data_IF_702510600506
#
_entry.id   IF_702510600506
#
_cell.length_a   1.000
_cell.length_b   1.000
_cell.length_c   1.000
_cell.angle_alpha   90.00
_cell.angle_beta   90.00
_cell.angle_gamma   90.00
#
_symmetry.space_group_name_H-M   'P 1'
#
loop_
_entity.id
_entity.type
_entity.pdbx_description
1 polymer ?
#
# COMPACT_ATOMS: atom_id res chain seq x y z
N UNK A 1 -17.02 21.13 -11.49
CA UNK A 1 -17.59 20.57 -10.86
C UNK A 1 -17.06 20.33 -9.26
N UNK A 2 -16.83 19.04 -9.31
CA UNK A 2 -16.50 19.02 -7.79
C UNK A 2 -15.30 19.91 -7.29
N UNK A 3 -14.63 20.21 -7.86
CA UNK A 3 -13.38 21.19 -7.32
C UNK A 3 -13.92 22.63 -7.14
N UNK A 4 -14.87 22.70 -8.14
CA UNK A 4 -15.92 24.24 -7.99
C UNK A 4 -16.55 24.21 -6.48
N UNK A 5 -17.15 22.93 -6.67
CA UNK A 5 -18.28 22.91 -5.61
C UNK A 5 -17.72 22.80 -3.78
N UNK A 6 -16.15 22.53 -3.95
CA UNK A 6 -15.46 22.38 -2.45
C UNK A 6 -14.57 23.57 -2.33
N UNK A 7 -14.16 24.23 -3.89
CA UNK A 7 -13.88 25.70 -3.43
C UNK A 7 -14.71 26.59 -2.73
N UNK A 8 -15.86 26.59 -3.58
CA UNK A 8 -17.48 27.38 -2.94
C UNK A 8 -17.61 27.06 -1.85
N UNK A 9 -17.25 25.62 -1.09
CA UNK A 9 -17.70 25.56 0.17
C UNK A 9 -16.91 26.12 1.34
N UNK A 10 -15.73 25.94 0.77
CA UNK A 10 -14.44 27.01 1.83
C UNK A 10 -13.81 26.29 2.38
N UNK A 11 -12.70 25.88 1.97
CA UNK A 11 -11.90 24.81 3.52
C UNK A 11 -11.27 25.23 4.45
N UNK A 12 -11.73 24.96 5.92
CA UNK A 12 -11.41 25.66 7.00
C UNK A 12 -10.31 24.88 7.95
N UNK A 13 -9.45 25.85 7.92
CA UNK A 13 -7.96 25.11 8.40
C UNK A 13 -8.16 24.66 9.80
N UNK A 14 -7.28 23.90 10.12
CA UNK A 14 -7.15 23.21 11.75
C UNK A 14 -5.81 23.46 11.95
N UNK A 15 -5.91 23.46 13.46
CA UNK A 15 -5.16 23.58 14.21
C UNK A 15 -3.91 22.01 14.78
N UNK A 16 -3.84 21.73 13.51
CA UNK A 16 -2.98 20.38 13.13
C UNK A 16 -1.79 20.73 11.98
N UNK A 17 -0.91 20.03 12.27
CA UNK A 17 -0.17 20.42 10.77
C UNK A 17 -0.79 18.70 9.65
N UNK A 18 -0.53 19.59 8.97
CA UNK A 18 -1.20 18.19 7.55
C UNK A 18 -0.64 17.00 7.38
N UNK A 19 -0.88 15.88 7.56
CA UNK A 19 0.16 14.60 7.17
C UNK A 19 0.46 14.17 5.75
N UNK A 20 1.80 14.68 5.80
CA UNK A 20 2.51 14.54 4.84
C UNK A 20 3.07 13.13 4.44
N UNK A 21 3.14 11.98 3.18
CA UNK A 21 3.94 11.07 3.02
C UNK A 21 4.98 11.42 1.79
N UNK A 22 6.08 11.52 2.60
CA UNK A 22 7.54 11.45 1.87
C UNK A 22 8.11 10.67 1.66
N UNK A 23 7.89 10.02 -0.21
CA UNK A 23 8.83 8.71 -0.79
C UNK A 23 10.47 9.30 0.04
N UNK A 24 11.32 8.36 0.46
CA UNK A 24 12.63 8.67 0.84
C UNK A 24 13.67 8.00 0.08
N UNK A 25 12.71 7.04 -0.95
CA UNK A 25 13.81 6.24 -1.73
C UNK A 25 13.19 5.81 -3.32
N UNK A 26 13.48 5.73 -4.33
CA UNK A 26 12.87 4.84 -5.76
C UNK A 26 12.07 4.02 -4.94
N UNK A 27 10.44 3.96 -5.39
CA UNK A 27 9.46 3.11 -5.60
C UNK A 27 9.34 2.77 -6.82
N UNK A 28 8.96 1.24 -7.42
CA UNK A 28 8.67 0.75 -8.40
C UNK A 28 7.46 -0.31 -8.73
N UNK A 29 6.88 -0.13 -9.50
CA UNK A 29 5.62 -0.87 -9.45
C UNK A 29 5.81 -1.42 -11.12
N UNK A 30 5.62 -3.02 -11.52
CA UNK A 30 5.17 -2.98 -13.14
C UNK A 30 4.33 -4.19 -12.96
N UNK A 31 3.34 -4.43 -14.13
CA UNK A 31 2.29 -5.11 -14.06
C UNK A 31 2.25 -6.28 -15.58
N UNK A 32 2.32 -7.14 -15.37
CA UNK A 32 2.48 -7.49 -16.63
C UNK A 32 1.67 -7.54 -18.24
N UNK A 33 0.90 -6.68 -17.93
CA UNK A 33 0.02 -5.94 -18.77
C UNK A 33 0.57 -4.93 -19.60
N UNK A 34 2.19 -4.40 -19.07
CA UNK A 34 3.08 -3.64 -19.54
C UNK A 34 3.19 -1.99 -18.61
N UNK A 35 2.24 -1.99 -18.00
CA UNK A 35 1.88 -0.26 -17.25
C UNK A 35 3.60 -0.42 -16.17
N UNK A 36 3.82 0.62 -16.19
CA UNK A 36 5.51 0.94 -15.22
C UNK A 36 5.16 1.98 -14.48
N UNK A 37 5.70 2.35 -13.13
CA UNK A 37 5.43 3.13 -12.15
C UNK A 37 7.01 3.27 -11.39
N UNK A 38 7.06 4.75 -11.31
CA UNK A 38 8.31 4.78 -10.59
C UNK A 38 8.26 6.11 -9.68
N UNK A 39 7.87 6.04 -8.38
CA UNK A 39 7.83 6.96 -7.59
C UNK A 39 9.52 7.67 -6.96
N UNK A 40 10.08 8.71 -7.12
CA UNK A 40 11.13 9.45 -7.02
C UNK A 40 10.67 10.50 -5.12
N UNK A 41 12.09 10.68 -4.67
CA UNK A 41 11.98 11.57 -3.73
C UNK A 41 11.50 13.15 -4.72
N UNK A 42 10.75 13.64 -3.55
CA UNK A 42 10.45 15.09 -4.57
C UNK A 42 9.53 15.86 -3.28
N UNK A 43 10.29 17.40 -3.55
CA UNK A 43 9.72 17.72 -2.08
C UNK A 43 7.86 18.62 -3.08
N UNK A 44 7.55 18.23 -3.85
CA UNK A 44 5.96 18.28 -4.21
C UNK A 44 5.68 17.13 -5.08
N UNK A 45 4.30 16.53 -5.21
CA UNK A 45 3.64 15.48 -5.72
C UNK A 45 3.85 16.29 -7.68
N UNK A 46 4.21 15.60 -8.37
CA UNK A 46 5.05 15.69 -9.35
C UNK A 46 4.42 14.48 -10.57
N UNK A 47 3.58 14.80 -11.74
CA UNK A 47 3.21 13.45 -12.21
C UNK A 47 3.76 13.42 -13.37
N UNK A 48 4.47 12.87 -14.26
CA UNK A 48 4.94 12.54 -15.42
C UNK A 48 4.42 11.63 -15.64
N UNK A 49 3.51 11.40 -17.11
CA UNK A 49 2.98 10.51 -17.62
C UNK A 49 2.88 9.93 -19.40
N UNK A 50 3.09 8.69 -19.21
CA UNK A 50 2.99 8.45 -21.15
C UNK A 50 1.78 8.22 -21.30
N UNK A 51 0.73 7.71 -22.43
CA UNK A 51 -0.11 7.03 -22.49
C UNK A 51 0.50 6.70 -24.01
N UNK A 52 -0.40 5.51 -24.84
CA UNK A 52 0.20 4.95 -25.73
C UNK A 52 -1.32 4.23 -26.44
N UNK A 53 -2.05 4.58 -26.90
CA UNK A 53 -2.97 4.60 -27.80
C UNK A 53 -3.00 4.29 -29.12
N UNK A 54 -3.51 3.50 -29.72
CA UNK A 54 -3.62 2.78 -31.30
C UNK A 54 -4.93 3.81 -31.76
N UNK A 55 -4.65 4.40 -31.66
CA UNK A 55 -6.22 5.99 -32.12
C UNK A 55 -5.39 7.25 -32.93
N UNK A 56 -5.75 7.56 -33.89
CA UNK A 56 -5.00 8.75 -34.82
C UNK A 56 -5.24 9.69 -33.75
N UNK A 57 -6.08 10.11 -33.05
CA UNK A 57 -6.23 11.33 -32.35
C UNK A 57 -5.82 11.27 -31.10
N UNK A 58 -5.10 10.19 -30.13
CA UNK A 58 -4.72 10.06 -29.28
C UNK A 58 -3.14 9.73 -28.93
N UNK A 59 -2.46 8.75 -29.85
CA UNK A 59 -1.44 7.94 -30.13
C UNK A 59 -0.59 7.91 -28.90
N UNK A 60 0.72 8.14 -28.71
CA UNK A 60 1.67 8.36 -28.09
C UNK A 60 1.84 9.66 -27.80
N UNK A 61 1.46 10.00 -26.33
CA UNK A 61 1.81 11.31 -25.94
C UNK A 61 2.74 11.18 -24.02
N UNK A 62 3.44 12.23 -23.86
CA UNK A 62 3.76 12.31 -22.43
C UNK A 62 3.53 14.24 -22.25
N UNK A 63 3.67 13.96 -20.90
CA UNK A 63 3.11 15.53 -19.96
C UNK A 63 3.83 15.22 -18.87
N UNK A 64 4.29 16.12 -18.39
CA UNK A 64 4.43 16.27 -16.75
C UNK A 64 4.30 17.55 -16.13
N UNK A 65 3.53 17.24 -15.46
CA UNK A 65 2.55 18.31 -13.88
C UNK A 65 2.87 18.25 -12.67
N UNK A 66 2.87 19.62 -12.41
CA UNK A 66 3.05 19.59 -10.89
C UNK A 66 1.69 20.04 -10.81
N UNK A 67 1.66 18.78 -9.66
CA UNK A 67 0.16 18.59 -9.55
C UNK A 67 -0.28 19.59 -8.19
N UNK A 68 0.98 19.91 -7.00
CA UNK A 68 0.33 20.42 -6.00
C UNK A 68 -0.09 22.44 -6.53
N UNK A 69 0.85 22.74 -7.63
CA UNK A 69 0.71 23.35 -8.15
C UNK A 69 -0.76 24.30 -9.34
N UNK A 70 -0.45 23.33 -9.74
CA UNK A 70 -1.70 23.11 -11.27
C UNK A 70 -2.51 22.33 -11.18
N UNK A 71 -2.84 21.82 -10.33
CA UNK A 71 -4.52 20.82 -10.66
C UNK A 71 -5.68 21.40 -10.89
N UNK A 72 -5.99 22.34 -10.66
CA UNK A 72 -6.95 23.54 -10.93
C UNK A 72 -7.21 23.88 -12.32
N UNK A 73 -5.90 24.13 -12.55
CA UNK A 73 -6.05 24.77 -14.25
C UNK A 73 -5.84 23.90 -15.33
N UNK A 74 -4.91 22.54 -14.63
CA UNK A 74 -4.71 21.78 -15.28
C UNK A 74 -4.87 20.47 -15.38
N UNK A 75 -5.59 19.83 -14.52
CA UNK A 75 -6.33 18.58 -14.47
C UNK A 75 -7.48 18.71 -13.93
N UNK A 76 -7.89 19.41 -12.98
CA UNK A 76 -9.21 18.92 -12.76
C UNK A 76 -10.73 19.00 -13.56
N UNK A 77 -10.48 19.49 -14.62
CA UNK A 77 -11.58 19.71 -15.84
C UNK A 77 -11.11 18.64 -17.42
N UNK A 78 -10.56 17.97 -17.39
CA UNK A 78 -9.84 17.20 -18.06
C UNK A 78 -11.21 16.48 -18.07
N UNK A 79 -11.66 15.75 -19.34
CA UNK A 79 -12.83 14.98 -18.85
C UNK A 79 -12.76 13.37 -19.13
N UNK A 80 -13.25 12.12 -18.85
CA UNK A 80 -12.83 11.01 -19.18
C UNK A 80 -13.35 10.40 -20.68
N UNK A 81 -12.54 9.69 -21.50
CA UNK A 81 -12.73 9.23 -22.56
C UNK A 81 -13.52 7.53 -22.71
N UNK A 82 -13.59 7.43 -24.15
CA UNK A 82 -14.54 6.21 -24.24
C UNK A 82 -14.35 5.84 -25.78
N UNK A 83 -14.64 4.14 -25.93
CA UNK A 83 -14.57 4.28 -27.42
C UNK A 83 -16.47 4.34 -28.12
N UNK A 84 -16.65 4.60 -28.96
CA UNK A 84 -18.15 4.05 -29.60
C UNK A 84 -18.05 2.65 -29.52
N UNK A 85 -17.71 1.86 -30.50
CA UNK A 85 -17.40 0.85 -30.13
C UNK A 85 -17.51 -0.69 -29.26
N UNK A 86 -17.21 0.53 -28.01
CA UNK A 86 -17.66 0.16 -26.37
C UNK A 86 -18.87 -0.08 -26.09
N UNK A 87 -19.44 0.96 -26.44
CA UNK A 87 -20.44 1.38 -25.50
C UNK A 87 -21.97 0.51 -25.53
N UNK A 88 -21.79 -0.31 -26.54
CA UNK A 88 -22.93 -1.33 -26.77
C UNK A 88 -22.38 -2.43 -25.44
N UNK A 89 -21.50 -2.54 -25.88
CA UNK A 89 -21.31 -4.34 -24.55
C UNK A 89 -21.17 -3.31 -23.20
N UNK A 90 -20.63 -2.96 -22.49
CA UNK A 90 -20.57 -2.36 -21.60
C UNK A 90 -21.98 -1.79 -21.10
N UNK A 91 -22.59 -0.86 -21.89
CA UNK A 91 -24.30 -1.08 -21.74
C UNK A 91 -25.03 -2.37 -21.40
N UNK A 92 -24.67 -3.56 -22.27
CA UNK A 92 -25.07 -4.69 -21.71
C UNK A 92 -24.76 -5.22 -20.98
N UNK A 93 -23.57 -4.85 -20.44
CA UNK A 93 -22.84 -5.09 -18.81
C UNK A 93 -23.58 -4.61 -17.51
N UNK A 94 -24.52 -3.52 -18.27
CA UNK A 94 -25.04 -2.47 -16.95
C UNK A 94 -24.13 -1.27 -16.61
N UNK A 95 -23.04 -1.01 -17.29
CA UNK A 95 -22.04 0.05 -16.97
C UNK A 95 -22.30 1.05 -18.25
N UNK A 96 -21.44 2.22 -17.52
CA UNK A 96 -21.54 3.40 -18.46
C UNK A 96 -22.92 3.92 -18.86
N UNK A 97 -24.09 3.40 -17.98
CA UNK A 97 -25.32 3.81 -18.41
C UNK A 97 -25.60 4.98 -18.21
N UNK A 98 -24.51 5.72 -17.21
CA UNK A 98 -24.88 7.93 -17.21
C UNK A 98 -24.10 8.48 -18.34
N UNK A 99 -23.58 7.61 -19.15
CA UNK A 99 -22.41 8.49 -19.80
C UNK A 99 -22.85 9.37 -21.18
N UNK A 100 -22.45 10.42 -21.13
CA UNK A 100 -23.48 11.39 -22.45
C UNK A 100 -22.02 12.37 -22.91
N UNK A 101 -22.25 12.56 -23.84
CA UNK A 101 -21.27 13.49 -24.51
C UNK A 101 -21.05 15.31 -24.11
N UNK A 102 -21.69 15.09 -22.60
CA UNK A 102 -21.78 15.95 -21.81
C UNK A 102 -20.61 16.24 -21.12
N UNK A 103 -20.57 14.58 -20.23
CA UNK A 103 -19.10 13.92 -19.13
C UNK A 103 -18.34 13.65 -19.97
N UNK A 104 -18.40 12.58 -20.91
CA UNK A 104 -17.30 12.35 -21.32
C UNK A 104 -17.50 12.69 -23.19
N UNK A 105 -15.91 11.94 -23.48
CA UNK A 105 -14.96 12.34 -24.54
C UNK A 105 -15.65 10.89 -25.49
N UNK A 106 -16.29 11.00 -26.41
CA UNK A 106 -16.44 9.91 -27.03
C UNK A 106 -15.67 9.70 -28.40
N UNK A 107 -15.23 8.71 -28.65
CA UNK A 107 -14.22 8.36 -30.02
C UNK A 107 -14.82 7.44 -30.83
N UNK A 108 -14.65 7.46 -31.82
CA UNK A 108 -14.99 6.71 -32.82
C UNK A 108 -13.72 5.96 -33.58
N UNK A 109 -13.67 5.54 -34.90
CA UNK A 109 -12.60 4.70 -35.54
C UNK A 109 -11.48 5.59 -35.79
N UNK A 110 -11.86 7.24 -35.83
CA UNK A 110 -10.75 7.92 -36.64
C UNK A 110 -10.77 9.03 -35.99
N UNK A 111 -12.37 10.40 -34.74
CA UNK A 111 -12.26 11.26 -34.51
C UNK A 111 -12.93 10.93 -33.71
N UNK A 112 -13.37 12.67 -32.52
CA UNK A 112 -13.88 12.65 -31.55
C UNK A 112 -15.64 12.52 -32.38
N UNK A 113 -16.40 12.23 -31.56
CA UNK A 113 -17.50 12.38 -32.03
C UNK A 113 -18.24 13.53 -30.95
N UNK A 114 -18.97 14.35 -32.08
CA UNK A 114 -19.89 15.34 -31.32
C UNK A 114 -19.22 16.22 -29.90
N UNK A 115 -18.17 16.35 -30.34
CA UNK A 115 -17.21 16.92 -28.64
C UNK A 115 -16.04 17.80 -28.99
N UNK A 116 -15.51 18.68 -28.61
CA UNK A 116 -14.49 19.10 -28.94
C UNK A 116 -13.70 19.13 -27.44
N UNK A 117 -12.43 19.37 -27.57
CA UNK A 117 -11.68 18.90 -26.28
C UNK A 117 -11.19 20.31 -25.45
N UNK A 118 -10.92 20.40 -24.30
CA UNK A 118 -10.85 21.54 -23.88
C UNK A 118 -9.38 21.86 -23.67
N UNK A 119 -8.64 20.62 -23.53
CA UNK A 119 -7.34 20.99 -23.55
C UNK A 119 -6.60 20.11 -24.61
N UNK A 120 -5.47 20.17 -25.38
CA UNK A 120 -5.20 19.33 -26.00
C UNK A 120 -4.45 18.02 -26.47
N UNK A 121 -4.38 17.91 -25.03
CA UNK A 121 -3.63 16.95 -24.29
C UNK A 121 -4.89 16.44 -23.21
N UNK A 122 -5.92 16.40 -23.23
CA UNK A 122 -6.56 16.24 -22.49
C UNK A 122 -7.15 14.91 -22.23
N UNK A 123 -6.74 13.69 -23.05
CA UNK A 123 -6.75 12.42 -22.60
C UNK A 123 -5.47 11.82 -21.74
N UNK A 124 -4.64 12.56 -22.14
CA UNK A 124 -3.37 12.17 -20.90
C UNK A 124 -3.49 12.97 -19.48
N UNK A 125 -3.90 14.66 -19.61
CA UNK A 125 -4.60 15.17 -18.47
C UNK A 125 -5.69 14.30 -17.46
N UNK A 126 -6.55 13.45 -18.33
CA UNK A 126 -7.48 12.51 -17.50
C UNK A 126 -6.86 11.48 -16.73
N UNK A 127 -5.76 10.94 -17.54
CA UNK A 127 -4.84 9.66 -17.00
C UNK A 127 -4.24 10.22 -15.39
N UNK A 128 -3.95 11.29 -15.91
CA UNK A 128 -3.09 12.36 -14.75
C UNK A 128 -4.15 12.34 -13.61
N UNK A 129 -4.90 12.51 -13.38
CA UNK A 129 -6.55 13.00 -12.42
C UNK A 129 -6.49 11.91 -11.86
N UNK A 130 -6.67 10.37 -13.00
CA UNK A 130 -7.26 9.23 -12.44
C UNK A 130 -6.04 8.65 -11.28
N UNK A 131 -4.68 8.99 -11.93
CA UNK A 131 -3.63 8.40 -10.65
C UNK A 131 -3.46 9.76 -9.46
N UNK A 132 -4.15 10.76 -9.68
CA UNK A 132 -4.14 11.95 -7.96
C UNK A 132 -5.02 11.14 -7.77
N UNK A 133 -6.18 10.93 -7.68
CA UNK A 133 -7.89 10.20 -7.37
C UNK A 133 -7.27 8.84 -6.70
N UNK A 134 -6.16 7.79 -7.50
CA UNK A 134 -6.24 6.37 -6.87
C UNK A 134 -5.04 6.46 -5.77
N UNK A 135 -3.93 7.28 -5.80
CA UNK A 135 -2.66 7.99 -4.95
C UNK A 135 -3.63 8.82 -3.49
N UNK A 136 -4.90 9.34 -3.74
CA UNK A 136 -5.31 9.79 -2.92
C UNK A 136 -6.28 9.23 -1.80
N UNK A 137 -6.05 7.95 -1.90
CA UNK A 137 -6.08 5.92 -1.75
C UNK A 137 -5.49 5.89 -0.13
N UNK A 138 -3.97 6.78 -0.68
CA UNK A 138 -3.14 6.60 1.00
C UNK A 138 -3.51 7.36 1.92
N UNK A 139 -4.76 8.00 1.52
CA UNK A 139 -5.31 9.24 3.30
C UNK A 139 -4.30 9.98 3.24
N UNK A 140 -3.34 10.60 2.42
CA UNK A 140 -2.79 11.71 3.13
C UNK A 140 -1.76 12.15 1.78
N UNK A 141 -1.31 13.64 1.81
CA UNK A 141 -0.70 14.16 0.80
C UNK A 141 0.57 13.32 0.61
N UNK A 142 0.84 13.23 -0.50
CA UNK A 142 2.38 12.40 -1.36
C UNK A 142 2.90 13.74 -1.54
N UNK A 143 4.05 13.68 -1.41
CA UNK A 143 5.34 14.43 -1.90
C UNK A 143 6.37 13.35 -2.60
N UNK A 144 6.05 13.23 -4.09
CA UNK A 144 6.77 12.23 -4.80
C UNK A 144 6.90 13.01 -6.21
N UNK A 145 7.93 12.49 -7.19
CA UNK A 145 7.78 12.85 -9.09
C UNK A 145 7.39 11.19 -9.47
N UNK A 146 6.08 11.12 -9.72
CA UNK A 146 5.74 9.53 -10.28
C UNK A 146 6.01 9.82 -11.75
N UNK A 147 6.90 9.11 -12.22
CA UNK A 147 6.63 8.96 -13.82
C UNK A 147 5.87 7.27 -13.67
N UNK A 148 4.53 7.44 -14.76
CA UNK A 148 4.07 6.25 -14.97
C UNK A 148 3.94 6.10 -16.76
N UNK A 149 4.24 4.84 -17.10
CA UNK A 149 4.05 4.60 -18.49
C UNK A 149 2.50 3.65 -18.37
N UNK A 150 1.88 4.08 -19.56
CA UNK A 150 0.71 2.96 -19.83
C UNK A 150 -0.43 2.98 -18.23
N UNK A 151 -0.75 4.39 -17.88
CA UNK A 151 -1.06 3.97 -16.79
C UNK A 151 -2.64 3.38 -16.90
N UNK A 152 -3.08 2.89 -15.56
CA UNK A 152 -4.44 2.37 -15.33
C UNK A 152 -4.57 2.50 -13.97
N UNK A 153 -6.03 1.82 -13.54
CA UNK A 153 -6.30 1.84 -12.19
C UNK A 153 -5.57 0.68 -11.12
N UNK A 154 -5.63 -0.68 -11.88
CA UNK A 154 -4.85 -1.06 -11.09
C UNK A 154 -3.62 -0.53 -10.84
N UNK A 155 -2.55 -0.52 -12.12
CA UNK A 155 -0.96 -0.16 -11.88
C UNK A 155 -1.07 0.76 -10.82
N UNK A 156 -1.84 1.97 -10.59
CA UNK A 156 -2.21 2.99 -9.83
C UNK A 156 -2.28 2.51 -8.49
N UNK A 157 -3.37 1.42 -8.15
CA UNK A 157 -3.22 1.05 -6.75
C UNK A 157 -2.01 0.19 -6.10
N UNK A 158 -1.60 -0.38 -7.42
CA UNK A 158 -0.11 -1.35 -7.09
C UNK A 158 0.97 -0.13 -7.03
N UNK A 159 1.15 0.53 -7.17
CA UNK A 159 1.65 1.89 -6.66
C UNK A 159 2.01 2.52 -5.29
N UNK A 160 0.40 2.87 -5.36
CA UNK A 160 -0.02 2.99 -3.64
C UNK A 160 0.19 2.24 -3.04
N UNK A 161 0.09 0.68 -2.97
CA UNK A 161 0.27 -0.31 -2.29
C UNK A 161 2.12 -0.35 -1.75
N UNK A 162 2.88 -0.07 -3.42
CA UNK A 162 4.50 -0.25 -2.80
C UNK A 162 4.78 0.92 -2.46
N UNK A 163 4.12 2.33 -2.57
CA UNK A 163 4.63 3.34 -1.70
C UNK A 163 4.36 2.92 -0.39
N UNK A 164 3.48 2.76 0.20
CA UNK A 164 2.44 2.54 1.45
C UNK A 164 3.76 1.65 2.22
N UNK A 165 3.95 0.21 1.35
CA UNK A 165 5.32 -0.90 1.96
C UNK A 165 6.26 0.04 2.44
N UNK A 166 6.59 1.17 1.52
CA UNK A 166 7.91 1.58 1.96
C UNK A 166 8.09 2.74 2.42
N UNK A 167 7.07 3.83 2.77
CA UNK A 167 6.79 4.43 4.26
C UNK A 167 6.78 3.28 5.19
N UNK A 168 5.95 2.30 5.07
CA UNK A 168 6.42 1.67 6.51
C UNK A 168 7.69 1.08 6.70
N UNK A 169 8.08 0.39 5.89
CA UNK A 169 9.82 0.20 6.40
C UNK A 169 10.85 1.30 6.41
N UNK A 170 10.73 2.39 5.87
CA UNK A 170 11.58 4.15 6.25
C UNK A 170 11.39 5.02 7.28
N UNK A 171 10.06 4.62 7.47
CA UNK A 171 9.83 5.98 8.52
C UNK A 171 9.75 5.83 10.05
N UNK A 172 9.94 6.52 10.74
CA UNK A 172 9.77 6.21 12.38
C UNK A 172 8.93 5.10 12.51
N UNK A 173 9.06 3.98 13.33
CA UNK A 173 8.54 2.96 13.89
C UNK A 173 7.32 3.64 15.02
N UNK A 174 6.11 2.79 15.06
CA UNK A 174 5.49 3.08 15.51
C UNK A 174 5.37 3.07 17.47
N UNK A 175 6.29 2.15 17.39
CA UNK A 175 7.21 1.39 18.54
C UNK A 175 8.36 0.88 18.22
N UNK A 176 9.35 1.12 19.05
CA UNK A 176 10.59 0.31 18.86
C UNK A 176 10.97 -0.70 19.90
N UNK A 177 12.21 -1.14 20.26
CA UNK A 177 12.48 -2.07 21.02
C UNK A 177 11.99 -1.72 22.09
N UNK A 178 12.58 -0.91 22.61
CA UNK A 178 12.40 -0.12 24.02
C UNK A 178 10.66 -0.50 24.41
N UNK A 179 9.94 0.65 23.71
CA UNK A 179 8.36 0.16 24.02
C UNK A 179 8.02 -1.21 23.42
N UNK A 180 8.46 -2.58 22.67
CA UNK A 180 8.12 -3.54 22.81
C UNK A 180 8.25 -4.59 24.27
N UNK A 181 9.59 -4.12 24.54
CA UNK A 181 9.59 -4.30 26.06
C UNK A 181 8.65 -4.35 27.00
N UNK A 182 8.19 -3.65 27.12
CA UNK A 182 7.00 -2.96 28.42
C UNK A 182 5.92 -3.44 27.98
N UNK A 183 5.83 -4.09 26.43
CA UNK A 183 4.28 -4.88 26.11
C UNK A 183 4.12 -6.56 26.11
N UNK A 184 5.58 -6.54 25.48
CA UNK A 184 6.02 -8.52 25.64
C UNK A 184 6.75 -8.86 26.72
N UNK A 185 6.97 -9.78 27.18
CA UNK A 185 7.29 -10.29 28.41
C UNK A 185 8.62 -11.05 28.03
N UNK A 186 8.69 -11.21 26.37
CA UNK A 186 10.09 -12.20 26.03
C UNK A 186 11.32 -10.97 26.14
N UNK A 187 12.23 -11.67 26.34
CA UNK A 187 13.55 -11.34 26.26
C UNK A 187 14.38 -11.90 25.23
N UNK A 188 15.97 -11.52 25.23
CA UNK A 188 16.42 -12.55 24.40
C UNK A 188 17.20 -13.42 25.31
N UNK A 189 17.16 -14.82 24.24
CA UNK A 189 17.59 -14.97 22.99
C UNK A 189 15.55 -14.74 21.87
N UNK A 190 14.89 -14.90 22.96
CA UNK A 190 13.41 -15.06 21.97
C UNK A 190 12.33 -13.53 22.17
N UNK A 191 12.83 -12.49 22.43
CA UNK A 191 11.92 -11.68 21.64
C UNK A 191 12.49 -11.13 20.38
N UNK A 192 12.01 -11.54 19.48
CA UNK A 192 12.53 -11.40 17.87
C UNK A 192 12.14 -10.69 17.27
N UNK A 193 11.32 -9.47 17.38
CA UNK A 193 10.74 -8.62 16.94
C UNK A 193 11.25 -7.33 16.89
N UNK A 194 12.04 -6.78 16.22
CA UNK A 194 12.76 -5.09 16.56
C UNK A 194 11.51 -4.11 17.15
N UNK A 195 11.06 -3.83 16.14
CA UNK A 195 9.87 -2.91 15.66
C UNK A 195 8.60 -2.46 15.54
N UNK A 196 7.68 -2.16 16.06
CA UNK A 196 6.08 -1.91 15.18
C UNK A 196 6.18 -0.83 13.57
N UNK A 197 6.07 -0.81 12.44
CA UNK A 197 6.27 0.23 11.70
C UNK A 197 4.57 0.80 11.22
N UNK A 198 3.70 -0.30 11.74
CA UNK A 198 2.62 0.28 10.94
C UNK A 198 1.29 -0.58 12.36
N UNK A 199 0.03 0.36 13.07
CA UNK A 199 -0.86 -0.55 13.67
C UNK A 199 -2.19 -0.16 12.86
N UNK A 200 -3.03 -0.46 13.13
CA UNK A 200 -4.97 0.18 12.80
C UNK A 200 -5.30 -1.09 14.05
N UNK A 201 -5.46 -0.49 15.24
CA UNK A 201 -5.95 -1.31 16.71
C UNK A 201 -7.69 -2.12 15.92
N UNK A 202 -7.40 -3.38 16.60
CA UNK A 202 -8.01 -4.65 16.42
C UNK A 202 -8.55 -4.97 14.67
N UNK A 203 -7.48 -4.54 14.06
CA UNK A 203 -7.38 -4.23 12.42
C UNK A 203 -6.11 -5.42 11.77
N UNK A 204 -5.26 -4.58 12.25
CA UNK A 204 -3.68 -5.65 11.73
C UNK A 204 -2.76 -4.58 12.52
N UNK A 205 -1.39 -4.82 12.11
CA UNK A 205 -0.09 -4.62 12.65
C UNK A 205 0.75 -5.27 11.48
N UNK A 206 2.21 -4.47 11.76
CA UNK A 206 3.04 -4.70 10.70
C UNK A 206 4.64 -4.33 11.38
N UNK A 207 5.03 -5.86 11.49
CA UNK A 207 5.99 -5.66 12.59
C UNK A 207 7.56 -6.03 12.01
N UNK A 208 8.57 -5.80 11.93
CA UNK A 208 9.75 -6.16 11.12
C UNK A 208 10.52 -6.88 12.35
N UNK A 209 11.68 -7.41 11.95
CA UNK A 209 12.75 -8.18 12.45
C UNK A 209 13.47 -8.16 11.29
N UNK A 210 15.28 -7.41 11.81
CA UNK A 210 16.02 -7.85 10.98
C UNK A 210 16.60 -9.09 11.45
N UNK A 211 17.55 -9.89 10.78
CA UNK A 211 18.16 -11.16 10.95
C UNK A 211 19.61 -11.40 10.45
N UNK A 212 20.64 -11.19 11.60
CA UNK A 212 21.74 -11.24 12.23
C UNK A 212 22.24 -12.45 12.14
N UNK A 213 23.47 -12.30 11.76
CA UNK A 213 24.43 -13.92 12.16
C UNK A 213 24.82 -13.69 12.91
N UNK A 214 24.58 -13.19 14.08
CA UNK A 214 24.57 -13.03 15.49
C UNK A 214 23.42 -13.85 16.12
N UNK A 215 22.77 -14.25 16.15
CA UNK A 215 21.72 -14.89 16.54
C UNK A 215 21.61 -16.27 16.63
N UNK A 216 21.70 -16.56 17.77
CA UNK A 216 22.47 -18.12 18.61
C UNK A 216 22.11 -19.08 18.01
N UNK A 217 20.81 -19.19 17.15
CA UNK A 217 20.30 -20.51 16.47
C UNK A 217 21.04 -20.55 15.15
N UNK A 218 22.06 -19.59 14.49
CA UNK A 218 22.78 -19.92 13.13
C UNK A 218 23.39 -20.93 13.10
N UNK A 219 24.31 -21.11 14.80
CA UNK A 219 25.09 -22.07 15.64
C UNK A 219 25.04 -23.81 15.52
N UNK A 220 23.92 -23.87 15.41
CA UNK A 220 23.16 -24.92 15.64
C UNK A 220 21.42 -25.77 14.65
N UNK A 221 21.01 -24.68 13.83
CA UNK A 221 20.04 -24.52 12.51
C UNK A 221 20.93 -25.89 11.49
N UNK A 222 21.70 -25.14 10.66
CA UNK A 222 22.77 -25.45 9.86
C UNK A 222 23.85 -25.19 9.98
N UNK A 223 24.85 -25.73 10.50
CA UNK A 223 26.24 -25.27 10.28
C UNK A 223 26.93 -24.85 8.85
N UNK A 224 27.04 -24.19 8.62
CA UNK A 224 27.83 -23.58 7.62
C UNK A 224 26.61 -22.92 6.71
N UNK A 225 25.86 -23.04 6.61
CA UNK A 225 24.91 -23.04 5.95
C UNK A 225 22.98 -21.66 6.66
N UNK A 226 23.25 -20.86 7.27
CA UNK A 226 22.88 -20.24 8.01
C UNK A 226 21.61 -19.95 7.23
N UNK A 227 20.48 -20.54 7.64
CA UNK A 227 19.02 -20.85 7.45
C UNK A 227 18.03 -20.11 8.88
N UNK A 228 17.69 -19.00 8.90
CA UNK A 228 16.62 -18.79 9.72
C UNK A 228 15.80 -20.45 10.56
N UNK A 229 15.22 -20.91 11.23
CA UNK A 229 14.57 -21.64 11.83
C UNK A 229 13.00 -21.11 11.28
N UNK A 230 12.44 -21.78 10.51
CA UNK A 230 11.14 -21.35 9.91
C UNK A 230 9.90 -21.76 11.20
N UNK A 231 9.94 -22.16 12.49
CA UNK A 231 9.11 -21.99 13.09
C UNK A 231 9.76 -20.48 14.27
N UNK A 232 10.70 -20.24 14.42
CA UNK A 232 11.39 -19.14 15.01
C UNK A 232 10.65 -17.61 13.85
N UNK A 233 10.15 -17.62 12.47
CA UNK A 233 9.52 -16.57 11.50
C UNK A 233 8.07 -16.98 12.01
N UNK A 234 7.52 -17.62 12.39
CA UNK A 234 6.54 -17.77 12.99
C UNK A 234 6.43 -17.34 14.35
N UNK A 235 7.33 -17.54 15.09
CA UNK A 235 7.01 -16.85 16.53
C UNK A 235 7.46 -15.51 16.61
N UNK A 236 8.02 -15.29 15.59
CA UNK A 236 8.41 -13.72 15.52
C UNK A 236 6.71 -12.69 14.95
N UNK A 237 6.05 -13.67 14.02
CA UNK A 237 4.82 -13.41 13.37
C UNK A 237 4.44 -13.44 14.79
N UNK A 238 3.93 -14.24 15.76
CA UNK A 238 3.23 -14.39 16.80
C UNK A 238 3.10 -13.64 17.80
N UNK A 239 4.46 -12.87 18.27
CA UNK A 239 5.24 -11.98 19.09
C UNK A 239 4.49 -10.28 18.52
N UNK A 240 4.20 -10.22 17.05
CA UNK A 240 3.60 -9.55 16.48
C UNK A 240 2.39 -8.98 16.89
N UNK A 241 1.57 -10.28 16.61
CA UNK A 241 0.18 -10.07 16.00
C UNK A 241 -0.69 -10.12 17.82
N UNK A 242 0.63 -11.17 19.26
CA UNK A 242 0.08 -10.51 20.45
C UNK A 242 0.10 -8.91 21.04
N UNK A 243 1.16 -7.70 19.93
CA UNK A 243 1.05 -6.55 20.44
C UNK A 243 -0.38 -5.94 19.56
N UNK A 244 -1.37 -6.88 18.79
CA UNK A 244 -3.10 -6.56 18.80
C UNK A 244 -3.62 -6.18 19.34
N UNK A 245 -3.52 -7.49 20.53
CA UNK A 245 -4.13 -7.45 21.37
C UNK A 245 -4.34 -6.89 22.75
N UNK A 246 -3.04 -6.46 22.92
CA UNK A 246 -2.78 -5.43 24.07
C UNK A 246 -3.61 -4.13 24.02
N UNK A 247 -3.88 -3.36 23.14
CA UNK A 247 -5.04 -2.83 23.28
C UNK A 247 -6.37 -3.25 23.87
N UNK A 248 -7.00 -3.87 23.79
CA UNK A 248 -7.78 -4.23 24.24
C UNK A 248 -7.85 -5.53 25.19
N UNK A 249 -7.22 -5.21 25.80
CA UNK A 249 -7.15 -5.83 27.70
C UNK A 249 -6.64 -5.25 28.81
N UNK A 250 -7.80 -5.57 29.54
CA UNK A 250 -7.33 -4.30 30.70
C UNK A 250 -6.13 -5.19 31.79
N UNK A 251 -4.97 -4.00 32.12
CA UNK A 251 -3.78 -5.24 33.10
C UNK A 251 -3.38 -5.59 31.93
N UNK A 252 -2.66 -5.65 31.00
CA UNK A 252 -1.79 -6.01 29.77
C UNK A 252 -0.81 -7.18 30.84
N UNK A 253 -0.22 -6.30 31.45
CA UNK A 253 1.08 -7.05 31.97
C UNK A 253 0.53 -8.00 33.03
N UNK A 254 -0.77 -8.12 33.51
CA UNK A 254 -1.18 -9.64 34.02
C UNK A 254 -1.21 -11.14 33.35
N UNK A 255 -1.36 -10.59 31.76
CA UNK A 255 -1.30 -11.43 30.48
C UNK A 255 -0.60 -12.01 30.17
N UNK A 256 -0.91 -13.19 29.66
CA UNK A 256 -0.02 -13.72 28.59
C UNK A 256 -0.87 -14.42 27.54
N UNK A 257 -0.40 -14.45 26.23
CA UNK A 257 -0.77 -15.03 25.18
C UNK A 257 -0.55 -16.30 24.81
N UNK A 258 -1.22 -16.89 24.37
CA UNK A 258 -1.08 -18.51 24.09
C UNK A 258 -1.13 -19.29 23.14
N UNK A 259 -0.88 -19.43 21.70
CA UNK A 259 -1.06 -19.89 20.69
C UNK A 259 -1.68 -21.43 21.15
N UNK A 260 -2.82 -21.30 20.15
CA UNK A 260 -3.81 -22.65 20.56
C UNK A 260 -3.67 -23.46 19.07
N UNK A 261 -3.64 -23.23 17.72
CA UNK A 261 -3.75 -23.52 16.55
C UNK A 261 -2.59 -22.84 15.96
N UNK A 262 -1.94 -23.31 14.71
CA UNK A 262 -1.32 -22.68 13.80
C UNK A 262 -2.30 -23.92 12.45
N UNK A 263 -2.35 -23.08 11.45
CA UNK A 263 -3.11 -23.39 10.21
C UNK A 263 -2.42 -22.66 9.38
N UNK A 264 -2.40 -23.72 7.61
CA UNK A 264 -2.03 -23.30 6.55
C UNK A 264 -0.03 -22.09 6.54
N UNK A 265 0.46 -22.49 7.46
CA UNK A 265 1.34 -22.63 7.34
C UNK A 265 2.78 -22.87 6.35
N UNK A 266 2.95 -21.67 5.83
CA UNK A 266 3.83 -22.04 4.02
C UNK A 266 5.30 -21.32 4.68
N UNK A 267 6.37 -22.06 3.79
CA UNK A 267 7.44 -21.57 3.76
C UNK A 267 8.04 -21.76 2.83
N UNK A 268 7.76 -20.64 2.36
CA UNK A 268 8.32 -20.18 0.37
C UNK A 268 9.72 -19.88 0.36
N UNK A 269 10.51 -19.29 1.11
CA UNK A 269 12.13 -19.10 0.39
C UNK A 269 12.45 -19.27 1.92
N UNK A 270 13.93 -19.44 1.86
CA UNK A 270 14.80 -19.41 3.01
C UNK A 270 15.07 -18.24 3.44
N UNK A 271 15.10 -17.62 5.02
CA UNK A 271 15.42 -16.86 5.49
C UNK A 271 16.87 -17.31 5.72
N UNK A 272 17.77 -15.57 5.38
CA UNK A 272 19.00 -15.76 6.15
C UNK A 272 19.60 -14.20 6.61
N UNK A 273 20.77 -14.59 7.00
CA UNK A 273 21.73 -13.32 7.78
C UNK A 273 21.21 -11.72 6.58
N UNK A 274 21.34 -10.85 6.98
CA UNK A 274 21.07 -9.70 5.97
C UNK A 274 19.69 -9.31 6.07
N UNK A 275 18.55 -10.53 5.65
CA UNK A 275 17.54 -10.34 5.61
C UNK A 275 17.14 -9.29 6.81
N UNK A 276 15.25 -8.52 5.73
CA UNK A 276 14.88 -7.67 6.68
C UNK A 276 13.59 -8.51 6.42
N UNK A 277 13.05 -8.91 7.42
CA UNK A 277 11.72 -9.69 7.39
C UNK A 277 11.01 -8.37 8.18
N UNK A 278 9.21 -8.57 7.17
CA UNK A 278 8.30 -7.49 7.49
C UNK A 278 7.07 -8.25 7.73
N UNK A 279 6.94 -8.52 8.74
CA UNK A 279 5.55 -9.19 8.97
C UNK A 279 3.93 -8.40 8.63
N UNK A 280 3.14 -8.60 7.89
CA UNK A 280 2.12 -8.03 8.20
C UNK A 280 0.69 -9.06 8.26
N UNK A 281 0.21 -8.75 9.65
CA UNK A 281 -0.68 -9.21 10.21
C UNK A 281 -2.17 -8.35 9.86
N UNK A 282 -3.30 -9.68 9.76
CA UNK A 282 -4.32 -9.17 10.02
C UNK A 282 -5.35 -10.03 11.16
N UNK A 283 -6.59 -9.01 11.55
CA UNK A 283 -7.45 -9.67 12.42
C UNK A 283 -8.57 -10.34 11.53
N UNK A 284 -8.86 -11.29 11.70
CA UNK A 284 -10.00 -12.39 11.13
C UNK A 284 -11.23 -12.35 11.97
N UNK A 285 -10.94 -12.27 12.83
CA UNK A 285 -11.76 -12.13 14.10
C UNK A 285 -11.33 -12.25 15.50
N UNK A 286 -12.14 -11.63 15.97
CA UNK A 286 -11.85 -11.32 17.85
C UNK A 286 -13.02 -11.91 18.35
N UNK A 287 -13.41 -13.01 19.31
CA UNK A 287 -14.51 -13.26 20.41
C UNK A 287 -13.75 -13.73 21.57
N UNK A 288 -14.04 -12.84 22.91
CA UNK A 288 -14.23 -13.36 24.44
C UNK A 288 -12.37 -12.85 24.25
N UNK A 289 -11.76 -13.74 24.94
CA UNK A 289 -10.17 -13.70 24.57
C UNK A 289 -9.65 -14.77 23.83
N UNK A 290 -10.38 -15.14 22.78
CA UNK A 290 -9.72 -16.11 21.45
C UNK A 290 -9.94 -14.78 20.58
N UNK A 291 -8.36 -14.68 19.67
CA UNK A 291 -8.07 -13.95 18.59
C UNK A 291 -7.61 -14.84 17.27
N UNK A 292 -8.43 -14.75 16.10
CA UNK A 292 -7.59 -15.30 14.84
C UNK A 292 -6.67 -14.25 13.91
N UNK A 293 -5.74 -14.41 13.31
CA UNK A 293 -5.27 -13.90 12.99
C UNK A 293 -4.28 -14.80 11.56
N UNK A 294 -4.26 -14.03 10.59
CA UNK A 294 -3.65 -14.44 9.34
C UNK A 294 -2.35 -13.22 9.23
N UNK A 295 -1.25 -14.14 8.76
CA UNK A 295 -0.11 -13.54 9.04
C UNK A 295 0.92 -13.70 7.26
N UNK A 296 1.49 -12.96 7.02
CA UNK A 296 2.33 -12.94 6.04
C UNK A 296 4.00 -12.28 6.02
N UNK A 297 4.98 -12.88 6.45
CA UNK A 297 6.04 -12.81 6.50
C UNK A 297 6.99 -12.59 4.81
N UNK A 298 7.75 -11.27 4.55
CA UNK A 298 8.32 -10.65 3.75
C UNK A 298 9.44 -10.51 3.42
N UNK A 299 10.33 -10.50 2.74
CA UNK A 299 11.97 -9.85 2.20
C UNK A 299 11.87 -9.29 0.90
N UNK A 300 11.80 -8.23 1.12
CA UNK A 300 11.94 -7.41 0.01
C UNK A 300 10.92 -7.39 -1.26
N UNK A 301 9.71 -7.45 -0.59
CA UNK A 301 8.39 -7.02 -0.74
C UNK A 301 7.66 -8.47 -1.18
N UNK A 302 8.49 -9.87 -1.15
CA UNK A 302 7.79 -11.02 -1.80
C UNK A 302 7.60 -12.02 -0.39
N UNK A 303 6.51 -12.65 -0.42
CA UNK A 303 6.53 -13.96 0.45
C UNK A 303 7.36 -14.91 1.20
N UNK A 304 7.90 -14.97 1.73
CA UNK A 304 8.74 -16.02 2.07
C UNK A 304 7.94 -16.89 3.23
N UNK A 305 6.88 -16.55 3.98
CA UNK A 305 6.33 -17.41 5.24
C UNK A 305 4.70 -16.98 4.94
N UNK A 306 3.66 -17.68 5.33
CA UNK A 306 3.06 -17.34 5.77
C UNK A 306 1.83 -18.15 7.00
N UNK A 307 1.38 -18.25 7.46
CA UNK A 307 0.46 -18.45 8.56
C UNK A 307 -0.85 -17.93 9.17
N UNK A 308 -2.21 -18.66 9.54
CA UNK A 308 -2.93 -18.39 10.33
C UNK A 308 -2.52 -18.94 11.97
N UNK A 309 -2.85 -17.98 12.73
CA UNK A 309 -2.66 -18.40 14.21
C UNK A 309 -3.81 -17.93 14.83
N UNK A 310 -4.71 -19.09 15.80
CA UNK A 310 -5.25 -18.64 16.90
C UNK A 310 -4.66 -18.60 18.58
N UNK A 311 -5.04 -17.36 18.84
CA UNK A 311 -3.75 -17.35 20.16
C UNK A 311 -5.08 -16.99 21.21
N UNK A 312 -4.96 -17.88 22.43
CA UNK A 312 -5.65 -17.18 23.36
C UNK A 312 -5.00 -16.13 24.79
N UNK A 313 -5.54 -15.15 25.13
CA UNK A 313 -5.34 -14.11 26.54
C UNK A 313 -5.86 -14.82 27.60
N UNK A 314 -4.42 -15.03 28.34
CA UNK A 314 -4.60 -15.69 30.03
C UNK A 314 -4.05 -14.73 30.63
N UNK A 315 -4.63 -14.65 32.10
CA UNK A 315 -4.26 -14.56 32.96
C UNK A 315 -3.02 -15.18 33.49
N UNK A 316 -1.83 -14.24 33.96
CA UNK A 316 -0.64 -14.97 34.14
C UNK A 316 -0.41 -15.66 35.31
#
# INVERSE_FOLDING_TARGET
DYFDALSEAGPVEQDQEASILAVSAPVTAELDSGSSYVATPHSRMRISATIDFEHPRIGRCYGSYDVDAGFADEIARARTFGFEADVEELNGRGLALGASLKNTIVLDANDIVDNSLRFEDEFLRHKVGDIVGDLALLSRRLTAHVVAERPSHEGNIELARAIRTHLRRSGPPVADITRLMTFLPHRYPMLLVDRVIDFDPGRGIVGLKNVTINEPFFQGHFPGHPIMPGVLIVEAMAQCGGLLLMDHVEEPEDKVVYFMTMDNVKFRKPVVPGDTLVFELSVNSMKRQVCKLSGRGLVDGQVVAEADFMARIMDR
#
